data_IF_334149697325
#
_entry.id   IF_334149697325
#
_cell.length_a   1.000
_cell.length_b   1.000
_cell.length_c   1.000
_cell.angle_alpha   90.00
_cell.angle_beta   90.00
_cell.angle_gamma   90.00
#
_symmetry.space_group_name_H-M   'P 1'
#
loop_
_entity.id
_entity.type
_entity.pdbx_description
1 polymer ?
#
# COMPACT_ATOMS: atom_id res chain seq x y z
N UNK A 1 -24.50 10.05 5.07
CA UNK A 1 -25.25 9.09 6.17
C UNK A 1 -24.86 7.68 5.99
N UNK A 2 -25.35 7.13 5.12
CA UNK A 2 -25.29 5.38 4.77
C UNK A 2 -24.02 5.31 3.98
N UNK A 3 -23.77 6.28 3.13
CA UNK A 3 -22.20 5.83 2.38
C UNK A 3 -21.28 6.35 3.26
N UNK A 4 -21.26 7.28 4.12
CA UNK A 4 -20.23 7.70 5.26
C UNK A 4 -20.20 6.62 5.77
N UNK A 5 -21.11 6.00 6.21
CA UNK A 5 -20.77 4.44 7.77
C UNK A 5 -20.06 3.48 6.85
N UNK A 6 -20.70 3.10 5.75
CA UNK A 6 -19.98 2.51 4.57
C UNK A 6 -17.99 2.48 4.70
N UNK A 7 -18.11 3.92 4.07
CA UNK A 7 -16.72 3.98 4.09
C UNK A 7 -15.79 4.51 5.27
N UNK A 8 -16.50 4.72 6.52
CA UNK A 8 -16.24 4.52 7.68
C UNK A 8 -15.57 2.86 7.77
N UNK A 9 -16.66 2.25 7.69
CA UNK A 9 -16.50 0.61 8.19
C UNK A 9 -15.09 0.05 7.28
N UNK A 10 -15.07 0.74 6.05
CA UNK A 10 -14.57 0.10 5.13
C UNK A 10 -12.43 0.79 5.85
N UNK A 11 -12.78 1.77 6.31
CA UNK A 11 -11.37 2.49 6.83
C UNK A 11 -10.63 1.63 8.25
N UNK A 12 -12.27 1.17 8.66
CA UNK A 12 -11.65 0.22 10.16
C UNK A 12 -10.99 -0.99 9.97
N UNK A 13 -11.19 -1.61 9.12
CA UNK A 13 -10.52 -2.98 8.39
C UNK A 13 -9.14 -2.62 7.76
N UNK A 14 -8.08 -3.46 8.83
CA UNK A 14 -6.82 -3.39 8.27
C UNK A 14 -6.66 -4.14 6.86
N UNK A 15 -7.48 -4.94 6.28
CA UNK A 15 -7.50 -5.59 4.99
C UNK A 15 -7.46 -4.55 3.93
N UNK A 16 -8.70 -3.44 4.40
CA UNK A 16 -9.17 -2.44 3.14
C UNK A 16 -7.94 -1.54 3.28
N UNK A 17 -7.35 -0.72 4.33
CA UNK A 17 -6.48 -0.18 4.47
C UNK A 17 -5.17 -0.41 3.41
N UNK A 18 -4.79 -1.98 3.78
CA UNK A 18 -3.97 -2.19 2.45
C UNK A 18 -4.65 -2.42 0.95
N UNK A 19 -5.18 -2.77 0.98
CA UNK A 19 -6.32 -2.95 -0.48
C UNK A 19 -6.22 -1.11 -1.15
N UNK A 20 -6.30 -0.36 -0.29
CA UNK A 20 -6.78 0.95 -0.88
C UNK A 20 -5.56 1.68 -0.80
N UNK A 21 -4.15 1.51 0.01
CA UNK A 21 -2.89 1.94 -0.28
C UNK A 21 -2.32 1.00 -1.46
N UNK A 22 -2.42 -0.31 -2.05
CA UNK A 22 -2.26 -0.88 -3.05
C UNK A 22 -2.92 -0.32 -4.21
N UNK A 23 -3.79 -0.08 -4.00
CA UNK A 23 -4.68 0.55 -5.49
C UNK A 23 -4.35 2.17 -5.86
N UNK A 24 -3.46 3.03 -4.97
CA UNK A 24 -3.03 4.01 -4.96
C UNK A 24 -1.64 3.88 -5.78
N UNK A 25 -1.06 2.92 -5.26
CA UNK A 25 0.07 2.62 -5.90
C UNK A 25 -0.06 2.23 -7.54
N UNK A 26 -0.87 1.07 -7.76
CA UNK A 26 -1.56 0.65 -9.06
C UNK A 26 -1.49 1.81 -9.69
N UNK A 27 -2.52 3.05 -9.27
CA UNK A 27 -2.67 4.26 -9.82
C UNK A 27 -1.87 5.21 -10.36
N UNK A 28 -0.60 4.79 -9.41
CA UNK A 28 0.34 6.31 -9.26
C UNK A 28 1.38 5.40 -10.34
N UNK A 29 1.72 4.39 -10.43
CA UNK A 29 2.77 3.58 -11.08
C UNK A 29 2.20 3.56 -12.92
N UNK A 30 1.14 3.11 -13.04
CA UNK A 30 0.37 2.93 -14.20
C UNK A 30 0.13 4.12 -15.10
N UNK A 31 0.54 3.87 -16.52
CA UNK A 31 1.03 4.49 -17.38
C UNK A 31 0.12 5.96 -17.82
N UNK A 32 -1.27 5.95 -17.44
CA UNK A 32 -1.68 7.03 -17.27
C UNK A 32 -2.38 7.09 -16.45
N UNK A 33 -1.54 7.24 -15.20
CA UNK A 33 -1.97 7.32 -13.65
C UNK A 33 -1.43 8.59 -13.45
N UNK A 34 -2.05 9.80 -12.20
CA UNK A 34 -1.46 10.23 -11.89
C UNK A 34 -0.26 10.16 -10.60
N UNK A 35 0.93 9.72 -10.87
CA UNK A 35 1.86 9.79 -9.93
C UNK A 35 2.24 10.85 -8.83
N UNK A 36 2.19 11.47 -9.21
CA UNK A 36 2.25 12.82 -8.01
C UNK A 36 1.45 12.63 -7.14
N UNK A 37 0.19 12.69 -7.53
CA UNK A 37 -1.81 12.71 -6.86
C UNK A 37 -1.58 11.36 -5.84
N UNK A 38 -0.88 10.22 -6.37
CA UNK A 38 -1.46 8.88 -5.94
C UNK A 38 -0.85 8.39 -5.03
N UNK A 39 0.81 8.89 -5.45
CA UNK A 39 1.91 8.96 -4.27
C UNK A 39 2.17 9.32 -3.41
N UNK A 40 1.51 10.96 -3.44
CA UNK A 40 0.85 11.62 -2.07
C UNK A 40 0.08 10.73 -1.07
N UNK A 41 -1.03 10.61 -1.73
CA UNK A 41 -2.55 9.87 -1.02
C UNK A 41 -1.46 8.37 -0.14
N UNK A 42 -0.86 7.46 -0.81
CA UNK A 42 0.17 6.75 -0.45
C UNK A 42 0.81 6.94 1.09
N UNK A 43 1.74 7.81 0.46
CA UNK A 43 2.71 8.14 1.55
C UNK A 43 1.62 8.67 2.62
N UNK A 44 0.86 9.73 2.34
CA UNK A 44 -0.56 9.62 3.64
C UNK A 44 -1.03 8.86 4.24
N UNK A 45 -0.68 7.38 4.16
CA UNK A 45 -1.49 5.93 4.54
C UNK A 45 -0.21 5.13 5.89
N UNK A 46 0.98 5.85 5.74
CA UNK A 46 2.43 5.95 6.77
C UNK A 46 2.18 6.90 7.61
N UNK A 47 2.62 6.08 8.55
CA UNK A 47 2.16 7.35 10.39
C UNK A 47 3.35 8.02 10.17
N UNK A 48 4.36 7.67 9.82
CA UNK A 48 5.46 8.64 9.10
C UNK A 48 6.48 8.44 7.78
N UNK A 49 6.04 9.47 6.64
CA UNK A 49 6.35 9.04 5.80
C UNK A 49 6.94 10.79 5.44
N UNK A 50 8.21 10.89 4.32
CA UNK A 50 8.65 12.23 3.42
C UNK A 50 8.77 11.31 2.16
N UNK A 51 7.38 12.18 1.81
CA UNK A 51 6.99 12.22 0.64
C UNK A 51 7.85 12.17 -1.11
N UNK A 52 9.07 13.05 -0.38
CA UNK A 52 10.32 12.84 -1.39
C UNK A 52 10.99 11.56 -1.58
N UNK A 53 11.11 11.13 -0.65
CA UNK A 53 11.83 9.57 -0.22
C UNK A 53 10.72 8.27 -1.09
N UNK A 54 9.38 8.29 -0.53
CA UNK A 54 8.51 7.70 -1.18
C UNK A 54 8.48 7.83 -2.72
N UNK A 55 8.12 8.83 -3.08
CA UNK A 55 8.22 9.03 -4.59
C UNK A 55 9.30 8.13 -5.16
N UNK A 56 10.60 8.69 -4.80
CA UNK A 56 11.50 8.02 -5.34
C UNK A 56 11.87 6.76 -5.07
N UNK A 57 11.07 5.55 -4.34
CA UNK A 57 11.35 4.66 -4.19
C UNK A 57 10.17 3.88 -5.39
N UNK A 58 9.16 4.67 -5.93
CA UNK A 58 8.25 4.46 -7.09
C UNK A 58 8.46 5.05 -8.46
N UNK A 59 9.82 5.90 -8.55
CA UNK A 59 9.94 6.50 -9.71
C UNK A 59 10.35 5.60 -11.02
N UNK A 60 11.05 4.75 -10.79
CA UNK A 60 11.32 3.64 -11.73
C UNK A 60 10.07 2.11 -12.04
N UNK A 61 9.33 2.28 -11.08
CA UNK A 61 8.13 1.43 -11.10
C UNK A 61 6.54 1.61 -12.28
N UNK A 62 6.88 0.72 -13.06
CA UNK A 62 6.02 0.52 -14.39
C UNK A 62 4.82 0.25 -13.99
N UNK A 63 4.67 -0.99 -13.20
CA UNK A 63 3.33 -1.56 -12.21
C UNK A 63 3.29 -2.13 -11.59
N UNK A 64 2.59 -2.20 -10.36
CA UNK A 64 2.08 -3.64 -9.23
C UNK A 64 0.78 -4.27 -9.79
N UNK A 65 1.03 -5.09 -9.29
CA UNK A 65 0.00 -6.12 -9.92
C UNK A 65 -0.10 -7.19 -8.60
N UNK A 66 -1.56 -7.20 -8.02
CA UNK A 66 -1.46 -7.98 -6.75
C UNK A 66 -1.75 -9.43 -7.42
N UNK A 67 -1.22 -10.29 -7.11
CA UNK A 67 -0.84 -11.76 -7.04
C UNK A 67 -1.85 -12.51 -5.95
N UNK A 68 -1.76 -12.19 -4.95
CA UNK A 68 -3.39 -13.02 -3.59
C UNK A 68 -2.87 -11.52 -2.77
N UNK A 69 -4.56 -11.65 -2.72
CA UNK A 69 -5.64 -10.21 -2.02
C UNK A 69 -4.65 -10.39 -0.37
N UNK A 70 -4.65 -8.75 0.45
CA UNK A 70 -4.29 -8.84 1.81
C UNK A 70 -4.93 -9.73 2.43
N UNK A 71 -4.26 -10.51 3.35
CA UNK A 71 -4.50 -11.54 4.01
C UNK A 71 -3.73 -10.79 5.50
N UNK A 72 -4.78 -10.68 6.62
CA UNK A 72 -4.82 -10.27 7.78
C UNK A 72 -4.25 -11.53 9.02
N UNK A 73 -2.83 -11.42 9.36
CA UNK A 73 -2.29 -12.22 10.07
C UNK A 73 -2.33 -12.26 11.72
N UNK A 74 -2.44 -11.43 12.11
CA UNK A 74 -3.01 -10.89 13.62
C UNK A 74 -4.00 -9.62 13.93
N UNK A 75 -4.58 -9.33 14.14
CA UNK A 75 -5.19 -8.22 14.40
C UNK A 75 -5.52 -7.79 16.38
N UNK A 76 -4.82 -7.16 16.89
CA UNK A 76 -5.07 -6.81 18.47
C UNK A 76 -4.68 -5.97 18.98
N UNK A 77 -5.67 -5.25 20.35
CA UNK A 77 -4.91 -4.08 20.41
C UNK A 77 -4.69 -2.33 20.03
N UNK A 78 -5.46 -2.65 18.91
CA UNK A 78 -5.59 -1.47 17.96
C UNK A 78 -3.94 -2.10 16.58
N UNK A 79 -3.21 -2.57 16.50
CA UNK A 79 -2.19 -3.59 15.96
C UNK A 79 -2.95 -4.75 14.80
N UNK A 80 -2.58 -4.52 13.78
CA UNK A 80 -2.73 -5.52 12.75
C UNK A 80 -1.66 -5.89 11.92
N UNK A 81 -0.72 -7.22 11.33
CA UNK A 81 -0.57 -7.76 10.55
C UNK A 81 -0.75 -7.75 9.38
N UNK A 82 -0.54 -7.53 8.15
CA UNK A 82 -0.53 -7.88 7.01
C UNK A 82 -0.42 -8.32 5.77
N UNK A 83 -0.24 -9.73 5.12
CA UNK A 83 0.09 -10.18 4.16
C UNK A 83 -0.67 -9.49 2.80
N UNK A 84 0.39 -9.25 1.98
CA UNK A 84 0.09 -9.08 0.58
C UNK A 84 1.04 -9.59 -0.70
N UNK A 85 0.46 -10.11 -1.39
CA UNK A 85 1.70 -10.90 -2.33
C UNK A 85 1.38 -10.01 -3.60
N UNK A 86 2.56 -9.36 -4.09
CA UNK A 86 2.34 -8.46 -5.40
C UNK A 86 3.80 -8.75 -6.69
N UNK A 87 3.13 -8.56 -8.06
CA UNK A 87 4.66 -8.63 -8.83
C UNK A 87 4.36 -6.75 -9.22
N UNK A 88 6.07 -6.36 -8.73
CA UNK A 88 6.36 -5.59 -9.08
C UNK A 88 7.32 -5.24 -10.97
N UNK A 89 6.76 -4.86 -11.48
CA UNK A 89 7.53 -4.25 -13.00
C UNK A 89 8.36 -2.66 -12.69
N UNK A 90 9.41 -3.25 -12.89
CA UNK A 90 10.31 -1.65 -12.33
C UNK A 90 11.03 -1.65 -14.35
N UNK A 91 11.16 -0.58 -14.75
CA UNK A 91 11.61 0.00 -15.63
C UNK A 91 13.71 0.43 -15.65
N UNK A 92 14.28 -0.61 -15.76
CA UNK A 92 16.06 -0.57 -15.45
C UNK A 92 16.56 -0.48 -16.26
N UNK A 93 17.45 0.34 -16.71
CA UNK A 93 18.05 0.40 -17.94
C UNK A 93 17.58 0.14 -19.23
N UNK A 94 16.37 0.69 -19.17
CA UNK A 94 15.16 0.57 -20.54
C UNK A 94 14.82 -0.68 -20.99
N UNK A 95 15.39 -1.82 -19.87
CA UNK A 95 14.87 -3.24 -19.42
C UNK A 95 13.41 -3.14 -18.57
N UNK A 96 12.78 -4.12 -18.39
CA UNK A 96 11.48 -4.58 -17.35
C UNK A 96 12.00 -5.71 -16.78
N UNK A 97 11.50 -5.48 -15.49
CA UNK A 97 12.46 -6.21 -14.29
C UNK A 97 11.27 -6.61 -13.62
N UNK A 98 10.78 -7.85 -13.46
CA UNK A 98 9.45 -8.31 -12.64
C UNK A 98 10.43 -9.07 -11.13
N UNK A 99 9.75 -8.68 -10.51
CA UNK A 99 10.08 -9.02 -9.10
C UNK A 99 8.70 -9.66 -8.14
N UNK A 100 8.57 -10.60 -7.91
CA UNK A 100 7.51 -11.76 -7.11
C UNK A 100 7.88 -11.45 -5.70
N UNK A 101 7.29 -10.63 -4.86
CA UNK A 101 7.00 -10.43 -3.25
C UNK A 101 6.39 -10.64 -2.64
N UNK A 102 6.21 -10.86 -1.34
CA UNK A 102 5.06 -10.95 -0.41
C UNK A 102 5.85 -9.69 0.91
N UNK A 103 4.62 -8.67 0.94
CA UNK A 103 4.72 -7.72 1.60
C UNK A 103 4.11 -7.99 3.01
N UNK A 104 5.04 -7.97 4.14
CA UNK A 104 4.09 -8.22 5.35
C UNK A 104 4.14 -6.57 5.76
N UNK A 105 2.76 -6.52 6.09
CA UNK A 105 2.64 -4.59 6.60
C UNK A 105 2.26 -4.61 8.32
N UNK A 106 2.61 -3.74 8.69
CA UNK A 106 2.58 -3.62 10.41
C UNK A 106 1.52 -2.04 10.18
N UNK A 107 0.63 -2.23 10.84
CA UNK A 107 -0.23 -1.26 10.88
C UNK A 107 -0.69 -1.23 12.44
N UNK A 108 -1.13 0.24 12.37
CA UNK A 108 -2.39 0.62 13.94
C UNK A 108 -2.72 1.61 13.68
N UNK A 109 -4.31 1.61 14.48
CA UNK A 109 -5.11 2.62 14.68
C UNK A 109 -4.89 3.93 14.93
N UNK A 110 -4.85 4.91 14.37
CA UNK A 110 -5.23 6.15 15.18
C UNK A 110 -6.22 6.09 15.97
N UNK A 111 -6.08 7.50 16.65
CA UNK A 111 -7.25 8.13 18.07
C UNK A 111 -8.82 7.62 16.85
N UNK A 112 -8.71 7.78 15.86
CA UNK A 112 -9.80 8.30 14.96
C UNK A 112 -10.25 6.64 14.44
N UNK A 113 -9.48 5.31 14.27
CA UNK A 113 -9.89 4.41 14.47
C UNK A 113 -9.25 4.06 13.07
N UNK A 114 -8.21 5.31 12.69
CA UNK A 114 -7.95 4.96 10.89
C UNK A 114 -6.19 3.81 10.85
N UNK A 115 -6.38 2.99 10.42
CA UNK A 115 -5.23 2.27 9.93
C UNK A 115 -4.20 3.15 9.38
N UNK A 116 -2.92 2.84 9.75
CA UNK A 116 -1.98 3.52 9.41
C UNK A 116 -0.68 2.59 9.42
N UNK A 117 0.26 2.32 8.46
CA UNK A 117 1.60 1.86 8.10
C UNK A 117 2.50 2.21 9.14
N UNK A 118 2.92 1.42 9.71
CA UNK A 118 4.02 1.41 10.61
C UNK A 118 5.37 1.22 9.93
N UNK A 119 5.54 0.10 9.55
CA UNK A 119 6.33 -0.44 9.21
C UNK A 119 6.29 -1.26 7.50
N UNK A 120 7.27 -2.25 7.45
CA UNK A 120 6.78 -3.17 6.47
C UNK A 120 8.34 -3.98 6.45
N UNK A 121 8.20 -5.33 5.88
CA UNK A 121 9.11 -6.53 5.49
C UNK A 121 8.68 -6.88 4.10
N UNK A 122 9.61 -7.00 3.18
CA UNK A 122 9.68 -7.45 2.36
C UNK A 122 10.46 -8.74 1.98
N UNK A 123 9.51 -9.80 1.38
CA UNK A 123 10.54 -10.80 1.35
C UNK A 123 10.50 -11.48 -0.38
N UNK A 124 11.19 -10.93 -1.23
CA UNK A 124 11.10 -11.96 -2.46
C UNK A 124 11.80 -13.42 -2.55
N UNK A 125 11.21 -13.76 -3.22
CA UNK A 125 11.05 -15.67 -3.66
C UNK A 125 11.77 -15.50 -5.18
#
# INVERSE_FOLDING_TARGET
>A
MQKEKELNKRLDNPKVAINDYIELLQRGTSDNGSFEQNMKKASDQWEKSNIDRFKRNYKDTKKIIVVEEPKVISQKDGDAVVDVRIKKIDNKDGKEVETNMTVRYVLAADSKGKWKIRANKVTSK
#
